data_IF_426925301383
#
_entry.id   IF_426925301383
#
_cell.length_a   1.000
_cell.length_b   1.000
_cell.length_c   1.000
_cell.angle_alpha   90.00
_cell.angle_beta   90.00
_cell.angle_gamma   90.00
#
_symmetry.space_group_name_H-M   'P 1'
#
loop_
_entity.id
_entity.type
_entity.pdbx_description
1 polymer ?
#
# COMPACT_ATOMS: atom_id res chain seq x y z
N UNK A 1 -35.84 3.42 -60.39
CA UNK A 1 -35.58 1.49 -60.52
C UNK A 1 -36.57 0.88 -59.00
N UNK A 2 -37.40 0.55 -60.00
CA UNK A 2 -37.85 -0.68 -58.62
C UNK A 2 -37.73 -1.74 -58.39
N UNK A 3 -38.10 -2.18 -57.60
CA UNK A 3 -37.18 -3.21 -56.85
C UNK A 3 -37.53 -4.76 -56.69
N UNK A 4 -37.18 -5.62 -55.97
CA UNK A 4 -38.08 -6.97 -55.22
C UNK A 4 -37.78 -6.98 -53.80
N UNK A 5 -39.15 -6.64 -52.66
CA UNK A 5 -40.51 -7.01 -52.90
C UNK A 5 -39.70 -9.01 -52.78
N UNK A 6 -40.71 -9.43 -51.75
CA UNK A 6 -41.67 -9.74 -50.81
C UNK A 6 -42.35 -10.94 -50.64
N UNK A 7 -42.95 -11.10 -49.55
CA UNK A 7 -44.29 -11.61 -49.30
C UNK A 7 -43.74 -13.34 -48.08
N UNK A 8 -43.85 -12.89 -47.45
CA UNK A 8 -45.91 -12.99 -46.34
C UNK A 8 -45.80 -14.07 -45.69
N UNK A 9 -46.22 -14.54 -44.54
CA UNK A 9 -47.35 -15.32 -43.59
C UNK A 9 -49.00 -15.13 -44.50
N UNK A 10 -49.32 -16.80 -44.61
CA UNK A 10 -50.32 -16.66 -43.99
C UNK A 10 -51.11 -17.95 -43.88
N UNK A 11 -51.67 -18.84 -43.15
CA UNK A 11 -52.97 -19.29 -42.82
C UNK A 11 -53.19 -20.90 -43.34
N UNK A 12 -53.28 -21.72 -42.58
CA UNK A 12 -54.88 -22.54 -41.96
C UNK A 12 -55.13 -23.55 -43.41
N UNK A 13 -55.36 -24.65 -43.41
CA UNK A 13 -56.25 -25.62 -42.97
C UNK A 13 -56.53 -26.39 -44.34
N UNK A 14 -56.44 -27.70 -44.79
CA UNK A 14 -57.39 -28.65 -44.82
C UNK A 14 -56.54 -29.90 -45.93
N UNK A 15 -57.23 -30.86 -45.32
CA UNK A 15 -57.40 -32.72 -45.98
C UNK A 15 -56.16 -33.14 -45.37
N UNK A 16 -56.32 -33.95 -44.36
CA UNK A 16 -57.11 -35.55 -44.24
C UNK A 16 -56.40 -36.65 -44.75
N UNK A 17 -56.13 -37.55 -43.75
CA UNK A 17 -56.21 -39.07 -43.90
C UNK A 17 -55.02 -40.09 -44.67
N UNK A 18 -54.06 -39.97 -43.66
CA UNK A 18 -53.76 -41.73 -44.18
C UNK A 18 -52.97 -41.88 -42.41
N UNK A 19 -54.11 -43.26 -41.91
CA UNK A 19 -53.05 -43.88 -40.78
C UNK A 19 -52.61 -44.71 -41.21
N UNK A 20 -51.43 -44.75 -40.18
CA UNK A 20 -50.64 -45.81 -40.67
C UNK A 20 -49.37 -45.79 -39.50
N UNK A 21 -49.54 -46.27 -38.46
CA UNK A 21 -49.27 -47.00 -37.08
C UNK A 21 -47.70 -47.45 -37.46
N UNK A 22 -46.78 -46.87 -36.44
CA UNK A 22 -45.63 -47.43 -36.19
C UNK A 22 -45.30 -46.45 -35.18
N UNK A 23 -45.19 -47.35 -33.92
CA UNK A 23 -44.67 -47.31 -32.47
C UNK A 23 -43.79 -45.62 -32.53
N UNK A 24 -43.61 -44.92 -31.17
CA UNK A 24 -43.29 -44.17 -30.53
C UNK A 24 -41.95 -45.00 -29.69
N UNK A 25 -40.95 -44.78 -30.44
CA UNK A 25 -39.61 -45.24 -29.53
C UNK A 25 -39.62 -43.57 -28.17
N UNK A 26 -39.41 -44.59 -27.57
CA UNK A 26 -39.01 -43.60 -26.42
C UNK A 26 -37.90 -42.57 -26.64
N UNK A 27 -38.14 -41.52 -26.06
CA UNK A 27 -37.45 -40.81 -25.68
C UNK A 27 -36.23 -41.24 -24.96
N UNK A 28 -34.59 -41.04 -25.49
CA UNK A 28 -33.73 -41.01 -24.43
C UNK A 28 -33.72 -40.62 -23.10
N UNK A 29 -33.53 -41.33 -22.11
CA UNK A 29 -33.86 -40.53 -20.55
C UNK A 29 -32.78 -39.54 -20.43
N UNK A 30 -33.49 -38.62 -20.04
CA UNK A 30 -32.57 -37.50 -19.48
C UNK A 30 -31.02 -37.76 -18.37
N UNK A 31 -30.26 -37.57 -19.13
CA UNK A 31 -28.94 -38.63 -18.53
C UNK A 31 -29.18 -37.26 -16.92
N UNK A 32 -28.90 -37.67 -15.86
CA UNK A 32 -28.69 -37.26 -14.54
C UNK A 32 -27.70 -36.40 -14.95
N UNK A 33 -28.19 -34.93 -14.61
CA UNK A 33 -27.28 -33.66 -14.49
C UNK A 33 -26.42 -34.24 -13.29
N UNK A 34 -25.27 -34.68 -13.15
CA UNK A 34 -24.62 -34.94 -12.14
C UNK A 34 -24.39 -33.94 -10.68
N UNK A 35 -25.84 -34.49 -9.91
CA UNK A 35 -25.83 -33.24 -8.88
C UNK A 35 -24.85 -32.99 -8.04
N UNK A 36 -24.49 -31.67 -8.63
CA UNK A 36 -23.40 -30.83 -7.50
C UNK A 36 -23.75 -31.41 -5.96
N UNK A 37 -22.87 -31.86 -5.60
CA UNK A 37 -22.97 -32.02 -4.02
C UNK A 37 -23.25 -30.81 -3.62
N UNK A 38 -24.94 -30.72 -2.69
CA UNK A 38 -25.38 -30.22 -2.11
C UNK A 38 -23.84 -29.57 -1.55
N UNK A 39 -23.91 -27.75 -1.66
CA UNK A 39 -22.82 -27.20 -0.72
C UNK A 39 -23.50 -27.63 0.88
N UNK A 40 -22.45 -27.21 1.83
CA UNK A 40 -22.19 -27.49 3.30
C UNK A 40 -23.18 -26.58 3.98
N UNK A 41 -23.11 -25.23 3.16
CA UNK A 41 -23.53 -24.22 3.49
C UNK A 41 -23.94 -23.29 2.27
N UNK A 42 -24.51 -22.13 2.27
CA UNK A 42 -24.91 -20.98 1.45
C UNK A 42 -23.55 -20.42 1.52
N UNK A 43 -23.82 -19.27 0.19
CA UNK A 43 -22.32 -18.16 0.40
C UNK A 43 -22.93 -17.64 1.59
N UNK A 44 -24.20 -17.05 1.56
CA UNK A 44 -24.17 -16.22 2.37
C UNK A 44 -24.23 -16.85 4.26
N UNK A 45 -24.38 -17.71 4.43
CA UNK A 45 -24.23 -18.51 5.90
C UNK A 45 -22.33 -18.60 6.02
N UNK A 46 -21.66 -18.98 4.85
CA UNK A 46 -20.11 -18.84 4.39
C UNK A 46 -20.09 -17.43 5.25
N UNK A 47 -20.16 -16.49 4.13
CA UNK A 47 -19.70 -14.82 4.56
C UNK A 47 -19.76 -14.19 6.13
N UNK A 48 -21.18 -15.58 6.71
CA UNK A 48 -21.56 -14.85 7.88
C UNK A 48 -20.32 -15.69 9.37
N UNK A 49 -20.15 -16.43 8.54
CA UNK A 49 -19.17 -17.95 9.44
C UNK A 49 -17.90 -17.16 9.12
N UNK A 50 -17.30 -16.74 8.45
CA UNK A 50 -15.98 -15.87 8.24
C UNK A 50 -15.79 -15.05 8.96
N UNK A 51 -16.90 -14.39 8.72
CA UNK A 51 -16.89 -13.15 9.27
C UNK A 51 -16.57 -12.54 10.91
N UNK A 52 -17.36 -13.80 11.47
CA UNK A 52 -17.68 -14.04 12.92
C UNK A 52 -16.14 -14.84 13.21
N UNK A 53 -15.66 -15.93 12.54
CA UNK A 53 -14.57 -16.12 12.57
C UNK A 53 -13.15 -15.22 12.88
N UNK A 54 -12.91 -14.54 11.66
CA UNK A 54 -12.75 -12.89 11.54
C UNK A 54 -12.84 -11.91 12.66
N UNK A 55 -13.39 -11.41 12.95
CA UNK A 55 -13.99 -10.88 14.15
C UNK A 55 -13.52 -11.53 15.77
N UNK A 56 -13.55 -12.82 15.99
CA UNK A 56 -13.00 -13.33 17.19
C UNK A 56 -11.35 -13.40 16.76
N UNK A 57 -10.94 -13.70 16.00
CA UNK A 57 -9.19 -13.42 15.83
C UNK A 57 -8.56 -12.40 15.82
N UNK A 58 -9.26 -11.29 15.37
CA UNK A 58 -8.89 -10.34 15.19
C UNK A 58 -8.11 -9.37 16.36
N UNK A 59 -8.56 -9.45 17.96
CA UNK A 59 -7.85 -8.98 19.12
C UNK A 59 -6.14 -9.73 19.42
N UNK A 60 -6.04 -11.12 18.91
CA UNK A 60 -4.89 -12.21 19.48
C UNK A 60 -4.00 -11.28 18.17
N UNK A 61 -4.33 -11.33 16.87
CA UNK A 61 -3.20 -10.72 15.50
C UNK A 61 -2.70 -9.47 15.82
N UNK A 62 -3.72 -8.44 16.20
CA UNK A 62 -3.92 -7.07 17.06
C UNK A 62 -2.50 -6.65 17.60
N UNK A 63 -3.07 -7.86 19.16
CA UNK A 63 -2.17 -7.32 19.85
C UNK A 63 -1.10 -7.69 20.06
N UNK A 64 -0.57 -8.63 19.41
CA UNK A 64 0.79 -9.30 19.06
C UNK A 64 1.54 -8.72 18.12
N UNK A 65 0.92 -7.74 16.88
CA UNK A 65 1.95 -6.75 16.30
C UNK A 65 1.84 -5.57 17.44
N UNK A 66 0.49 -4.87 18.27
CA UNK A 66 1.47 -4.06 18.90
C UNK A 66 2.48 -4.26 19.69
N UNK A 67 2.19 -5.72 20.43
CA UNK A 67 3.27 -5.56 21.58
C UNK A 67 4.90 -5.70 20.33
N UNK A 68 4.92 -6.68 19.73
CA UNK A 68 6.07 -6.31 18.56
C UNK A 68 6.51 -4.76 18.38
N UNK A 69 5.37 -3.93 18.26
CA UNK A 69 5.90 -2.44 17.55
C UNK A 69 6.10 -1.75 19.06
N UNK A 70 5.92 -2.14 19.70
CA UNK A 70 6.02 -1.30 21.67
C UNK A 70 6.99 -1.57 22.34
N UNK A 71 7.76 -2.87 22.02
CA UNK A 71 8.46 -3.88 22.90
C UNK A 71 9.71 -4.36 21.76
N UNK A 72 10.57 -3.60 21.00
CA UNK A 72 10.85 -4.58 20.08
C UNK A 72 12.26 -5.54 20.57
N UNK A 73 11.81 -6.96 20.37
CA UNK A 73 12.81 -7.57 20.88
C UNK A 73 12.56 -9.20 20.17
N UNK A 74 13.33 -10.17 20.42
CA UNK A 74 13.29 -11.50 19.38
C UNK A 74 11.92 -11.92 19.77
N UNK A 75 11.36 -12.32 21.19
CA UNK A 75 10.51 -12.93 21.65
C UNK A 75 8.83 -12.21 20.84
N UNK A 76 8.89 -10.84 20.45
CA UNK A 76 8.12 -10.09 20.37
C UNK A 76 7.70 -10.05 19.12
N UNK A 77 8.90 -10.34 18.67
CA UNK A 77 9.03 -10.64 16.87
C UNK A 77 8.23 -11.87 16.72
N UNK A 78 8.65 -12.92 17.25
CA UNK A 78 8.60 -14.49 16.89
C UNK A 78 7.19 -14.49 17.44
N UNK A 79 6.53 -13.84 18.53
CA UNK A 79 4.71 -13.60 18.72
C UNK A 79 3.92 -13.28 17.56
N UNK A 80 4.73 -12.23 16.78
CA UNK A 80 4.23 -11.29 16.00
C UNK A 80 4.11 -12.30 14.47
N UNK A 81 5.07 -12.69 14.29
CA UNK A 81 5.39 -13.83 12.89
C UNK A 81 4.53 -15.19 13.11
N UNK A 82 4.28 -15.57 14.71
CA UNK A 82 3.76 -16.85 14.53
C UNK A 82 2.29 -16.19 14.60
N UNK A 83 1.59 -15.46 14.80
CA UNK A 83 0.28 -14.64 14.68
C UNK A 83 -0.19 -14.39 12.97
N UNK A 84 1.04 -13.76 12.75
CA UNK A 84 0.58 -13.58 11.03
C UNK A 84 0.49 -14.79 10.49
N UNK A 85 1.59 -15.88 10.50
CA UNK A 85 1.86 -17.71 10.28
C UNK A 85 -0.01 -17.71 9.86
N UNK A 86 -0.35 -17.82 11.61
CA UNK A 86 -1.80 -18.42 11.53
C UNK A 86 -2.65 -17.63 10.62
N UNK A 87 -3.02 -16.43 10.76
CA UNK A 87 -4.00 -15.51 9.87
C UNK A 87 -4.12 -15.56 8.64
N UNK A 88 -2.65 -15.91 7.93
CA UNK A 88 -2.07 -15.82 6.49
C UNK A 88 -2.61 -17.57 6.15
N UNK A 89 -2.60 -18.22 6.72
CA UNK A 89 -2.80 -19.87 6.39
C UNK A 89 -4.45 -20.09 7.04
N UNK A 90 -5.32 -18.79 7.77
CA UNK A 90 -6.79 -18.83 7.67
C UNK A 90 -7.11 -18.08 6.69
N UNK A 91 -6.66 -17.29 5.92
CA UNK A 91 -6.83 -16.23 4.79
C UNK A 91 -7.33 -17.81 3.90
N UNK A 92 -6.49 -18.39 3.37
CA UNK A 92 -5.55 -18.39 2.41
C UNK A 92 -6.68 -20.18 2.11
N UNK A 93 -7.46 -20.55 3.88
CA UNK A 93 -8.61 -21.57 4.16
C UNK A 93 -9.87 -20.95 3.08
N UNK A 94 -10.22 -19.96 3.52
CA UNK A 94 -11.55 -19.01 3.53
C UNK A 94 -11.53 -18.63 1.77
N UNK A 95 -10.15 -18.46 1.12
CA UNK A 95 -9.89 -18.10 -0.11
C UNK A 95 -10.04 -19.32 -0.88
N UNK A 96 -9.86 -20.63 -0.08
CA UNK A 96 -9.57 -21.63 -1.46
C UNK A 96 -11.60 -21.97 -0.69
N UNK A 97 -11.77 -21.99 -0.15
CA UNK A 97 -13.52 -22.46 0.51
C UNK A 97 -14.23 -21.59 -0.44
N UNK A 98 -14.11 -20.24 -0.59
CA UNK A 98 -15.10 -19.38 -1.30
C UNK A 98 -14.80 -19.07 -2.66
N UNK A 99 -14.26 -20.54 -3.16
CA UNK A 99 -14.06 -20.99 -4.75
C UNK A 99 -15.57 -21.78 -5.52
N UNK A 100 -15.78 -22.41 -4.43
CA UNK A 100 -17.58 -23.39 -4.40
C UNK A 100 -18.56 -22.59 -4.49
N UNK A 101 -18.47 -21.39 -4.28
CA UNK A 101 -19.41 -20.27 -4.18
C UNK A 101 -19.58 -19.38 -5.64
N UNK A 102 -18.24 -19.82 -6.54
CA UNK A 102 -18.43 -19.12 -7.64
C UNK A 102 -19.84 -19.36 -8.45
N UNK A 103 -20.27 -18.28 -8.66
CA UNK A 103 -21.72 -18.36 -10.01
C UNK A 103 -22.90 -18.88 -8.86
N UNK A 104 -22.58 -19.14 -7.81
CA UNK A 104 -24.23 -19.47 -6.70
C UNK A 104 -24.92 -17.94 -6.71
N UNK A 105 -26.19 -18.32 -6.40
CA UNK A 105 -26.96 -17.27 -5.76
C UNK A 105 -26.30 -16.58 -4.29
N UNK A 106 -26.08 -15.56 -4.24
CA UNK A 106 -25.80 -15.36 -2.72
C UNK A 106 -26.50 -13.15 -2.64
N UNK A 107 -26.07 -12.61 -1.61
CA UNK A 107 -26.73 -11.08 -1.76
C UNK A 107 -26.04 -10.29 -2.10
N UNK A 108 -26.00 -9.14 -2.68
CA UNK A 108 -24.87 -7.85 -2.96
C UNK A 108 -23.93 -7.72 -2.03
N UNK A 109 -24.36 -8.36 -0.65
CA UNK A 109 -23.11 -7.80 0.56
C UNK A 109 -22.01 -9.47 0.52
N UNK A 110 -22.96 -10.58 0.33
CA UNK A 110 -21.99 -12.02 0.17
C UNK A 110 -20.88 -11.55 -0.90
N UNK A 111 -21.42 -10.88 -2.11
CA UNK A 111 -20.49 -10.84 -3.03
C UNK A 111 -19.50 -9.91 -3.15
N UNK A 112 -19.71 -8.87 -2.48
CA UNK A 112 -18.71 -7.81 -2.18
C UNK A 112 -17.72 -8.62 -1.05
N UNK A 113 -18.37 -9.52 0.32
CA UNK A 113 -17.13 -9.78 1.26
C UNK A 113 -16.14 -10.67 0.42
N UNK A 114 -16.94 -11.59 -0.08
CA UNK A 114 -16.24 -12.78 -1.12
C UNK A 114 -14.72 -12.21 -1.94
N UNK A 115 -15.46 -10.77 -2.58
CA UNK A 115 -14.46 -9.77 -3.69
C UNK A 115 -13.47 -9.06 -2.37
N UNK A 116 -13.82 -9.00 -1.50
CA UNK A 116 -12.66 -8.17 -0.49
C UNK A 116 -11.99 -9.41 0.05
N UNK A 117 -12.57 -10.69 0.59
CA UNK A 117 -11.22 -11.56 1.15
C UNK A 117 -10.49 -12.09 -0.22
N UNK A 118 -10.43 -11.73 -1.20
CA UNK A 118 -9.82 -12.03 -2.55
C UNK A 118 -8.57 -11.09 -2.38
N UNK A 119 -9.08 -9.83 -2.08
CA UNK A 119 -8.10 -8.45 -2.15
C UNK A 119 -7.25 -8.24 -1.23
N UNK A 120 -7.79 -9.49 0.28
CA UNK A 120 -6.57 -9.01 1.48
C UNK A 120 -5.48 -9.94 1.14
N UNK A 121 -5.43 -10.55 -0.10
CA UNK A 121 -4.10 -11.27 -0.56
C UNK A 121 -3.18 -10.25 -1.22
N UNK A 122 -2.13 -9.29 -0.58
CA UNK A 122 -1.27 -8.14 -1.65
C UNK A 122 -0.41 -9.26 -2.30
N UNK A 123 0.38 -10.36 -1.79
CA UNK A 123 1.25 -11.12 -2.15
C UNK A 123 0.33 -12.11 -2.56
N UNK A 124 -0.38 -12.76 -3.62
CA UNK A 124 -0.88 -13.49 -3.79
C UNK A 124 -0.08 -14.43 -4.69
N UNK A 125 0.27 -15.64 -3.75
CA UNK A 125 0.92 -16.79 -3.80
C UNK A 125 0.69 -18.08 -4.96
N UNK A 126 1.05 -18.54 -5.79
CA UNK A 126 1.15 -19.59 -6.18
C UNK A 126 0.92 -20.78 -5.62
N UNK A 127 -0.61 -22.23 -6.28
CA UNK A 127 -0.41 -22.83 -5.39
C UNK A 127 0.23 -24.01 -5.02
N UNK A 128 1.62 -23.82 -5.90
CA UNK A 128 2.71 -24.78 -5.52
C UNK A 128 3.17 -24.17 -4.75
N UNK A 129 3.28 -25.59 -3.37
CA UNK A 129 4.30 -25.22 -2.55
C UNK A 129 5.57 -24.75 -2.39
N UNK A 130 6.73 -25.43 -3.54
CA UNK A 130 7.54 -25.18 -3.84
C UNK A 130 7.99 -23.45 -4.51
N UNK A 131 6.93 -23.43 -5.27
CA UNK A 131 6.77 -21.86 -5.68
C UNK A 131 6.73 -20.38 -4.55
N UNK A 132 5.38 -20.91 -3.59
CA UNK A 132 5.23 -20.20 -2.70
C UNK A 132 6.47 -19.91 -1.42
N UNK A 133 6.93 -20.95 -1.11
CA UNK A 133 8.26 -21.08 -1.05
C UNK A 133 9.35 -19.81 -1.32
N UNK A 134 9.64 -20.33 -2.82
CA UNK A 134 10.60 -19.66 -3.36
C UNK A 134 9.89 -18.39 -3.27
N UNK A 135 8.27 -17.73 -3.47
CA UNK A 135 8.08 -16.06 -3.43
C UNK A 135 8.39 -15.69 -2.13
N UNK A 136 8.12 -16.74 -1.48
CA UNK A 136 8.20 -15.88 0.16
C UNK A 136 9.91 -15.56 0.33
N UNK A 137 10.77 -16.46 0.02
CA UNK A 137 12.15 -16.07 0.43
C UNK A 137 12.50 -14.97 -0.79
N UNK A 138 12.24 -14.58 -1.90
CA UNK A 138 12.66 -13.78 -2.47
C UNK A 138 12.31 -12.52 -2.03
N UNK A 139 10.49 -12.13 -1.77
CA UNK A 139 10.18 -11.46 -1.25
C UNK A 139 11.56 -10.87 0.06
N UNK A 140 11.04 -11.57 1.32
CA UNK A 140 11.88 -11.55 2.13
C UNK A 140 13.70 -10.76 2.44
N UNK A 141 13.99 -11.48 0.84
CA UNK A 141 15.15 -11.60 0.55
C UNK A 141 15.31 -10.24 -0.26
N UNK A 142 14.65 -9.23 -1.15
CA UNK A 142 14.68 -8.28 -1.51
C UNK A 142 14.68 -7.07 -0.05
N UNK A 143 13.32 -7.44 0.70
CA UNK A 143 13.47 -6.68 1.99
C UNK A 143 14.41 -6.21 2.84
N UNK A 144 15.44 -7.51 2.80
CA UNK A 144 16.34 -7.19 3.79
C UNK A 144 17.47 -6.54 3.04
N UNK A 145 17.76 -6.76 1.73
CA UNK A 145 18.49 -6.44 0.86
C UNK A 145 18.62 -4.57 0.68
N UNK A 146 17.12 -4.22 0.84
CA UNK A 146 16.78 -3.09 0.38
C UNK A 146 17.12 -2.64 2.23
N UNK A 147 16.99 -3.15 3.12
CA UNK A 147 16.94 -2.71 4.47
C UNK A 147 18.34 -2.65 4.79
N UNK A 148 19.10 -3.69 4.44
CA UNK A 148 20.62 -3.88 4.57
C UNK A 148 21.51 -3.01 3.72
N UNK A 149 21.17 -2.36 2.74
CA UNK A 149 22.07 -1.59 1.22
C UNK A 149 22.94 -0.75 2.55
N UNK A 150 23.86 -0.45 1.76
CA UNK A 150 25.14 0.54 2.13
C UNK A 150 25.56 0.62 0.87
N UNK A 151 26.08 1.80 0.67
CA UNK A 151 27.41 2.22 -0.21
C UNK A 151 28.66 2.89 0.57
N UNK A 152 29.86 2.04 -0.13
CA UNK A 152 31.31 2.26 0.41
C UNK A 152 32.19 2.86 -0.07
N UNK A 153 32.37 4.17 0.02
CA UNK A 153 34.23 4.46 -0.36
C UNK A 153 35.33 4.53 0.18
N UNK A 154 36.31 4.51 -0.65
CA UNK A 154 38.01 4.49 -0.37
C UNK A 154 38.24 2.79 0.05
N UNK A 155 39.39 2.35 0.28
CA UNK A 155 39.42 1.05 1.17
C UNK A 155 40.21 0.91 2.13
N UNK A 156 40.39 -0.04 2.96
CA UNK A 156 41.15 -0.26 4.32
C UNK A 156 40.49 0.24 5.04
N UNK A 157 41.50 1.03 5.75
CA UNK A 157 40.98 1.60 7.21
C UNK A 157 40.45 3.38 6.57
N UNK A 158 40.29 3.68 5.36
CA UNK A 158 39.76 4.44 4.52
C UNK A 158 38.00 4.38 4.19
N UNK A 159 37.74 3.06 4.03
CA UNK A 159 36.47 2.47 3.84
C UNK A 159 35.27 3.31 4.81
N UNK A 160 34.44 3.76 4.31
CA UNK A 160 33.28 4.72 4.89
C UNK A 160 32.07 3.95 4.31
N UNK A 161 31.28 3.58 4.79
CA UNK A 161 30.01 3.15 4.48
C UNK A 161 29.00 3.92 4.70
N UNK A 162 28.14 4.62 4.10
CA UNK A 162 26.71 5.16 4.52
C UNK A 162 25.22 4.56 4.35
N UNK A 163 24.78 4.52 5.11
CA UNK A 163 23.13 3.65 4.96
C UNK A 163 22.40 4.60 3.49
N UNK A 164 20.91 4.25 3.89
CA UNK A 164 20.12 5.18 3.30
C UNK A 164 19.26 6.14 3.98
N UNK A 165 19.46 6.20 5.23
CA UNK A 165 19.14 7.56 6.18
C UNK A 165 20.74 8.63 5.72
N UNK A 166 21.67 8.36 5.99
CA UNK A 166 22.50 9.03 5.31
C UNK A 166 23.06 9.33 4.41
N UNK A 167 22.86 8.95 3.50
CA UNK A 167 22.99 9.04 2.00
C UNK A 167 21.27 10.09 1.37
N UNK A 168 20.09 9.81 1.98
CA UNK A 168 19.20 10.84 2.08
C UNK A 168 19.40 12.05 2.90
N UNK A 169 20.10 12.43 3.93
CA UNK A 169 20.30 13.33 4.08
C UNK A 169 21.29 14.31 3.62
N UNK A 170 22.14 14.10 2.86
CA UNK A 170 23.08 14.77 1.81
C UNK A 170 21.86 14.91 0.97
N UNK A 171 21.19 14.28 0.11
CA UNK A 171 20.36 14.95 -0.82
C UNK A 171 19.27 15.45 -0.32
N UNK A 172 18.85 16.06 1.31
CA UNK A 172 17.76 16.74 2.01
C UNK A 172 18.58 17.99 2.70
N UNK A 173 19.65 18.17 2.64
CA UNK A 173 20.68 19.49 3.10
C UNK A 173 21.81 19.72 2.32
N UNK A 174 22.55 18.81 1.71
CA UNK A 174 24.03 19.28 0.92
C UNK A 174 23.27 20.29 -0.08
N UNK A 175 23.91 20.97 -0.78
CA UNK A 175 24.05 22.29 -1.64
C UNK A 175 25.06 21.90 -2.78
N UNK A 176 25.82 20.96 -2.53
CA UNK A 176 26.76 20.49 -3.52
C UNK A 176 26.68 19.30 -4.76
N UNK A 177 26.58 19.78 -5.96
CA UNK A 177 26.65 19.07 -6.69
C UNK A 177 27.09 17.70 -6.91
N UNK A 178 28.20 17.17 -6.73
CA UNK A 178 29.10 16.06 -6.38
C UNK A 178 28.44 15.35 -5.38
N UNK A 179 28.66 15.64 -4.59
CA UNK A 179 27.88 15.14 -2.92
C UNK A 179 26.75 14.34 -3.43
N UNK A 180 25.65 15.34 -3.76
CA UNK A 180 24.27 14.79 -4.34
C UNK A 180 24.53 13.80 -5.36
N UNK A 181 25.25 14.22 -6.61
CA UNK A 181 25.51 13.21 -7.21
C UNK A 181 25.62 11.50 -6.61
N UNK A 182 27.19 11.61 -6.18
CA UNK A 182 27.54 10.62 -5.21
C UNK A 182 26.84 9.84 -4.58
N UNK A 183 25.77 10.37 -3.63
CA UNK A 183 24.79 10.05 -2.80
C UNK A 183 23.93 9.06 -3.66
N UNK A 184 23.18 9.54 -4.41
CA UNK A 184 21.87 9.08 -4.99
C UNK A 184 22.69 8.05 -6.27
N UNK A 185 24.02 8.00 -6.55
CA UNK A 185 24.31 6.76 -7.48
C UNK A 185 24.47 5.80 -6.51
N UNK A 186 25.58 5.99 -5.63
CA UNK A 186 25.55 5.10 -4.49
C UNK A 186 24.72 4.42 -3.92
N UNK A 187 22.93 4.60 -3.51
CA UNK A 187 22.68 4.20 -3.52
C UNK A 187 21.91 2.93 -4.39
N UNK A 188 21.47 4.07 -5.61
CA UNK A 188 20.96 3.01 -6.60
C UNK A 188 22.05 2.38 -7.06
N UNK A 189 23.22 2.09 -6.49
CA UNK A 189 24.26 0.88 -7.04
C UNK A 189 23.72 -0.13 -6.17
N UNK A 190 23.15 0.35 -5.13
CA UNK A 190 23.00 -1.24 -4.23
C UNK A 190 21.99 -2.25 -4.91
N UNK A 191 20.51 -1.79 -5.49
CA UNK A 191 19.65 -2.44 -5.99
C UNK A 191 19.96 -3.17 -7.55
N UNK A 192 21.07 -3.02 -7.97
CA UNK A 192 21.45 -3.65 -9.20
C UNK A 192 21.58 -5.43 -9.04
N UNK A 193 21.91 -5.97 -7.74
CA UNK A 193 21.40 -7.33 -7.31
C UNK A 193 20.17 -7.96 -7.68
N UNK A 194 19.29 -7.24 -6.73
CA UNK A 194 18.06 -7.28 -6.39
C UNK A 194 17.44 -7.55 -8.09
N UNK A 195 17.83 -7.41 -9.37
CA UNK A 195 17.04 -7.35 -10.86
C UNK A 195 16.36 -8.52 -11.02
N UNK A 196 16.86 -9.83 -10.84
CA UNK A 196 16.69 -11.10 -10.68
C UNK A 196 15.72 -11.55 -10.35
N UNK A 197 16.35 -11.05 -9.02
CA UNK A 197 14.75 -11.83 -7.46
C UNK A 197 13.29 -10.98 -8.21
N UNK A 198 13.29 -9.69 -8.66
CA UNK A 198 12.38 -8.55 -9.09
C UNK A 198 11.86 -9.27 -10.05
N UNK A 199 12.29 -9.91 -11.13
CA UNK A 199 11.87 -10.69 -12.57
C UNK A 199 11.34 -12.00 -11.99
N UNK A 200 11.41 -12.64 -10.95
CA UNK A 200 11.14 -13.72 -10.70
C UNK A 200 10.02 -13.61 -9.55
N UNK A 201 9.58 -12.58 -8.59
CA UNK A 201 8.97 -12.08 -8.13
C UNK A 201 8.00 -11.92 -8.80
N UNK A 202 8.03 -11.47 -9.75
CA UNK A 202 6.73 -10.70 -10.88
C UNK A 202 5.97 -11.86 -11.79
N UNK A 203 6.89 -13.08 -11.80
CA UNK A 203 6.03 -14.22 -12.33
C UNK A 203 5.29 -14.54 -11.06
N UNK A 204 5.81 -14.50 -10.23
CA UNK A 204 5.32 -16.32 -9.17
C UNK A 204 3.70 -15.25 -8.78
N UNK A 205 4.24 -14.22 -8.58
CA UNK A 205 3.14 -12.91 -7.74
C UNK A 205 1.83 -13.06 -8.96
N UNK A 206 2.42 -13.39 -10.47
CA UNK A 206 1.42 -12.81 -11.60
C UNK A 206 0.50 -14.36 -11.38
N UNK A 207 1.30 -15.38 -11.19
CA UNK A 207 0.76 -16.88 -11.15
C UNK A 207 0.00 -17.00 -10.33
N UNK A 208 0.91 -16.37 -8.87
CA UNK A 208 -0.64 -16.11 -8.04
C UNK A 208 -2.05 -15.42 -7.86
N UNK A 209 -1.50 -14.46 -8.84
CA UNK A 209 -3.02 -13.47 -9.41
C UNK A 209 -4.28 -14.40 -10.02
N UNK A 210 -3.35 -15.21 -10.99
CA UNK A 210 -4.24 -15.53 -11.67
C UNK A 210 -5.09 -16.97 -11.65
N UNK A 211 -4.58 -17.67 -10.56
CA UNK A 211 -4.96 -18.58 -9.16
C UNK A 211 -6.06 -18.35 -8.71
N UNK A 212 -6.05 -17.16 -8.61
CA UNK A 212 -7.28 -15.86 -7.62
C UNK A 212 -8.63 -15.39 -8.41
N UNK A 213 -8.27 -15.51 -10.42
CA UNK A 213 -8.92 -14.94 -11.56
C UNK A 213 -9.03 -13.49 -11.43
N UNK A 214 -7.42 -12.84 -11.82
CA UNK A 214 -7.01 -12.23 -11.85
C UNK A 214 -6.13 -12.00 -13.20
N UNK A 215 -5.76 -11.16 -13.97
CA UNK A 215 -5.16 -11.20 -15.48
C UNK A 215 -3.75 -11.15 -14.72
N UNK A 216 -3.42 -10.23 -13.42
CA UNK A 216 -2.28 -10.04 -13.01
C UNK A 216 -2.24 -9.83 -12.01
N UNK A 217 -1.41 -9.68 -10.71
CA UNK A 217 -0.67 -8.94 -9.85
C UNK A 217 -1.29 -7.54 -9.78
N UNK A 218 -1.02 -6.51 -11.28
CA UNK A 218 -1.56 -5.26 -11.14
C UNK A 218 -2.79 -5.17 -10.63
N UNK A 219 -3.47 -5.90 -12.16
CA UNK A 219 -5.04 -6.03 -11.90
C UNK A 219 -5.82 -6.22 -10.77
N UNK A 220 -5.34 -7.31 -9.69
CA UNK A 220 -5.88 -7.49 -8.30
C UNK A 220 -5.83 -6.33 -7.48
N UNK A 221 -4.18 -5.25 -7.64
CA UNK A 221 -3.94 -4.20 -6.89
C UNK A 221 -4.98 -3.29 -7.40
N UNK A 222 -5.35 -3.04 -8.34
CA UNK A 222 -6.56 -2.13 -8.64
C UNK A 222 -7.56 -2.58 -8.41
N UNK A 223 -7.58 -3.61 -7.93
CA UNK A 223 -9.52 -3.71 -8.55
C UNK A 223 -9.57 -3.74 -6.77
N UNK A 224 -9.16 -3.02 -6.00
CA UNK A 224 -9.44 -2.15 -4.45
C UNK A 224 -10.09 -0.87 -4.35
N UNK A 225 -10.35 -0.64 -5.73
CA UNK A 225 -10.49 0.84 -5.78
C UNK A 225 -12.64 0.94 -6.29
N UNK A 226 -12.78 -0.19 -5.80
CA UNK A 226 -14.65 -0.36 -6.29
C UNK A 226 -14.98 -0.24 -7.58
N UNK A 227 -14.21 0.13 -8.48
CA UNK A 227 -14.14 0.22 -9.97
C UNK A 227 -13.48 -0.95 -10.91
N UNK A 228 -14.03 -0.83 -12.21
CA UNK A 228 -13.18 -1.40 -13.14
C UNK A 228 -12.10 -1.53 -13.40
N UNK A 229 -11.14 -2.44 -13.25
CA UNK A 229 -9.09 -1.90 -13.11
C UNK A 229 -8.32 -1.40 -14.55
N UNK A 230 -9.62 -1.55 -15.38
CA UNK A 230 -9.25 -0.80 -16.44
C UNK A 230 -9.84 0.54 -16.90
N UNK A 231 -10.46 0.84 -15.93
CA UNK A 231 -11.03 2.44 -15.75
C UNK A 231 -10.01 3.12 -15.18
N UNK A 232 -9.59 2.50 -13.76
CA UNK A 232 -8.57 3.07 -12.94
C UNK A 232 -6.97 3.41 -13.70
N UNK A 233 -6.65 3.22 -14.64
CA UNK A 233 -6.00 3.72 -15.35
C UNK A 233 -5.87 4.84 -16.04
N UNK A 234 -7.41 4.65 -17.17
CA UNK A 234 -7.80 6.29 -17.49
C UNK A 234 -8.13 7.19 -17.04
N UNK A 235 -8.66 7.24 -15.52
CA UNK A 235 -8.56 8.15 -14.71
C UNK A 235 -7.72 8.96 -14.15
N UNK A 236 -6.51 8.06 -14.13
CA UNK A 236 -5.45 8.59 -13.27
C UNK A 236 -4.58 9.37 -14.61
N UNK A 237 -4.81 8.88 -15.57
CA UNK A 237 -4.48 9.74 -16.82
C UNK A 237 -5.08 11.30 -17.08
N UNK A 238 -6.60 10.96 -16.96
CA UNK A 238 -7.42 12.19 -16.68
C UNK A 238 -6.58 12.78 -15.75
N UNK A 239 -6.70 12.76 -14.13
CA UNK A 239 -6.67 13.42 -13.03
C UNK A 239 -5.08 14.27 -13.55
N UNK A 240 -3.93 13.20 -13.70
CA UNK A 240 -2.82 13.67 -14.36
C UNK A 240 -3.07 14.75 -15.48
N UNK A 241 -3.37 14.88 -16.91
CA UNK A 241 -3.47 15.77 -17.15
C UNK A 241 -4.12 17.42 -16.82
N UNK A 242 -4.99 16.84 -15.71
CA UNK A 242 -5.40 18.38 -14.94
C UNK A 242 -4.64 18.73 -13.79
N UNK A 243 -3.59 18.33 -13.72
CA UNK A 243 -2.61 18.69 -12.44
C UNK A 243 -1.34 18.87 -13.24
N UNK A 244 -0.95 18.42 -14.85
CA UNK A 244 -0.21 19.12 -15.63
C UNK A 244 0.44 20.08 -16.02
N UNK A 245 -0.59 20.93 -16.09
CA UNK A 245 -0.15 22.64 -16.56
C UNK A 245 0.05 23.21 -14.99
N UNK A 246 -0.41 22.98 -13.98
CA UNK A 246 -0.02 23.28 -12.49
C UNK A 246 1.82 23.32 -12.73
N UNK A 247 2.39 21.48 -12.65
CA UNK A 247 3.20 20.75 -12.62
C UNK A 247 4.27 21.25 -13.47
N UNK A 248 3.80 21.61 -14.58
CA UNK A 248 4.80 22.17 -16.03
C UNK A 248 5.55 23.59 -15.39
N UNK A 249 4.51 24.40 -14.86
CA UNK A 249 4.91 25.66 -14.53
C UNK A 249 5.88 25.19 -12.84
N UNK A 250 5.41 24.70 -11.97
CA UNK A 250 6.15 24.50 -10.87
C UNK A 250 8.06 23.61 -11.84
N UNK A 251 7.77 23.04 -12.11
CA UNK A 251 8.76 22.42 -12.95
C UNK A 251 9.63 23.49 -13.80
N UNK A 252 8.75 24.04 -14.85
CA UNK A 252 10.02 25.36 -15.52
C UNK A 252 10.37 26.54 -14.15
N UNK A 253 9.68 26.66 -13.02
CA UNK A 253 10.31 27.38 -11.93
C UNK A 253 11.47 26.87 -11.60
N UNK A 254 11.41 25.39 -11.09
CA UNK A 254 11.82 24.69 -10.21
C UNK A 254 13.70 24.72 -10.66
N UNK A 255 13.53 24.24 -12.45
CA UNK A 255 14.51 24.64 -13.47
C UNK A 255 15.24 25.90 -13.29
N UNK A 256 14.93 27.06 -13.88
CA UNK A 256 15.32 28.24 -13.83
C UNK A 256 16.61 28.44 -11.92
N UNK A 257 15.64 27.99 -10.75
CA UNK A 257 16.15 27.62 -9.49
C UNK A 257 17.53 27.17 -9.64
N UNK A 258 17.30 25.86 -10.21
CA UNK A 258 18.70 24.94 -9.98
C UNK A 258 19.88 25.48 -11.23
N UNK A 259 19.09 26.04 -12.69
CA UNK A 259 20.15 26.88 -13.24
C UNK A 259 21.02 28.20 -12.42
N UNK A 260 20.08 28.45 -11.94
CA UNK A 260 20.78 30.12 -11.17
C UNK A 260 21.51 29.34 -9.91
N UNK A 261 21.86 28.53 -9.27
CA UNK A 261 21.88 27.89 -8.05
C UNK A 261 23.53 26.70 -8.82
N UNK A 262 23.27 25.80 -9.68
CA UNK A 262 24.50 25.24 -10.08
C UNK A 262 24.97 25.11 -11.65
N UNK A 263 24.29 26.23 -12.11
CA UNK A 263 24.60 26.44 -13.64
C UNK A 263 23.70 25.67 -14.33
N UNK A 264 23.80 26.28 -15.51
CA UNK A 264 22.68 25.37 -17.03
C UNK A 264 23.08 24.18 -17.35
N UNK A 265 24.71 23.44 -17.07
CA UNK A 265 25.33 22.31 -17.64
C UNK A 265 24.96 21.69 -16.39
N UNK A 266 24.48 21.93 -15.03
CA UNK A 266 24.35 21.32 -14.02
C UNK A 266 22.56 20.99 -13.67
N UNK A 267 22.58 22.55 -13.73
CA UNK A 267 20.67 22.75 -13.68
C UNK A 267 19.80 22.09 -14.02
N UNK A 268 19.92 21.54 -15.22
CA UNK A 268 18.99 20.65 -15.85
C UNK A 268 19.98 19.24 -17.16
N UNK A 269 19.23 18.45 -17.09
CA UNK A 269 19.54 17.83 -18.32
C UNK A 269 18.95 17.72 -19.95
N UNK A 270 19.27 16.61 -20.15
CA UNK A 270 18.62 17.03 -22.00
C UNK A 270 17.49 16.70 -22.13
N UNK A 271 16.67 17.90 -22.30
CA UNK A 271 14.99 18.43 -23.26
C UNK A 271 14.62 19.53 -21.81
N UNK A 272 15.85 19.93 -20.77
CA UNK A 272 15.75 20.85 -20.20
C UNK A 272 14.72 20.00 -18.24
N UNK A 273 14.85 18.80 -18.75
CA UNK A 273 14.55 17.85 -17.42
C UNK A 273 15.17 18.51 -16.42
N UNK A 274 14.62 17.92 -14.87
CA UNK A 274 15.91 17.99 -13.82
C UNK A 274 16.48 16.85 -13.77
N UNK A 275 18.03 17.38 -12.73
CA UNK A 275 18.18 16.01 -12.70
C UNK A 275 17.55 15.45 -11.30
N UNK A 276 17.75 14.08 -11.25
CA UNK A 276 17.24 13.42 -10.27
C UNK A 276 18.21 13.31 -8.81
N UNK A 277 19.05 13.59 -8.74
CA UNK A 277 19.56 13.93 -7.68
C UNK A 277 20.15 14.96 -6.87
N UNK A 278 19.20 16.27 -7.91
CA UNK A 278 18.89 17.55 -7.16
C UNK A 278 17.72 17.36 -6.54
N UNK A 279 16.77 16.68 -6.40
CA UNK A 279 15.28 16.91 -6.00
C UNK A 279 14.71 16.87 -4.64
N UNK A 280 15.83 16.89 -3.47
CA UNK A 280 15.98 16.93 -2.02
C UNK A 280 15.49 15.60 -1.49
N UNK A 281 15.38 14.69 -2.36
CA UNK A 281 14.75 13.08 -2.08
C UNK A 281 14.99 12.16 -2.83
N UNK A 282 15.85 11.19 -2.38
CA UNK A 282 16.41 9.68 -2.65
C UNK A 282 15.41 9.54 -4.48
N UNK A 283 14.41 9.51 -4.04
CA UNK A 283 13.56 9.00 -5.65
C UNK A 283 12.39 10.16 -6.17
N UNK A 284 12.72 11.12 -5.80
CA UNK A 284 12.28 12.60 -6.13
C UNK A 284 10.40 12.75 -5.91
N UNK A 285 10.54 12.03 -5.11
CA UNK A 285 8.82 11.96 -4.74
C UNK A 285 7.63 13.11 -3.97
N UNK A 286 8.98 14.04 -3.30
CA UNK A 286 8.92 15.23 -2.73
C UNK A 286 9.96 16.20 -2.75
N UNK A 287 9.60 17.48 -2.91
CA UNK A 287 10.62 18.18 -3.38
C UNK A 287 10.94 19.57 -2.39
N UNK A 288 10.06 19.45 -0.91
CA UNK A 288 9.76 19.90 -0.07
C UNK A 288 11.21 20.31 0.92
N UNK A 289 12.18 19.40 0.52
CA UNK A 289 13.50 19.69 0.94
C UNK A 289 14.19 20.72 0.17
N UNK A 290 13.77 21.32 -0.71
CA UNK A 290 14.16 22.53 -1.67
C UNK A 290 13.46 23.82 -1.14
N UNK A 291 12.61 23.98 -0.31
CA UNK A 291 12.39 24.99 0.06
C UNK A 291 13.19 26.12 0.22
N UNK A 292 14.25 26.24 0.71
CA UNK A 292 15.56 27.28 0.78
C UNK A 292 15.72 27.83 -0.76
N UNK A 293 15.73 26.80 -1.34
CA UNK A 293 15.99 27.11 -2.87
C UNK A 293 14.94 28.03 -3.95
N UNK A 294 13.37 27.10 -3.52
CA UNK A 294 12.29 27.38 -4.44
C UNK A 294 11.16 28.83 -3.22
N UNK A 295 11.62 28.86 -2.30
CA UNK A 295 10.76 30.31 -1.74
C UNK A 295 10.77 31.04 -3.01
N UNK A 296 9.91 31.86 -2.83
CA UNK A 296 9.26 32.56 -4.03
C UNK A 296 9.88 34.22 -3.04
N UNK A 297 9.39 34.12 -2.01
CA UNK A 297 9.66 35.71 -1.60
C UNK A 297 10.49 35.25 0.03
N UNK A 298 11.76 35.63 0.00
CA UNK A 298 12.26 35.48 1.18
C UNK A 298 11.99 36.42 2.31
N UNK A 299 12.34 35.85 3.84
CA UNK A 299 11.42 36.67 4.93
C UNK A 299 10.07 36.79 4.71
N UNK A 300 9.16 36.42 4.16
CA UNK A 300 7.86 36.27 4.52
C UNK A 300 7.91 35.02 5.05
N UNK A 301 7.08 35.30 6.68
CA UNK A 301 7.16 34.23 8.00
C UNK A 301 7.04 32.88 8.07
N UNK A 302 7.78 32.19 8.38
CA UNK A 302 7.94 30.88 8.66
C UNK A 302 6.19 30.00 9.31
N UNK A 303 6.05 29.14 9.20
CA UNK A 303 4.93 28.95 9.47
C UNK A 303 5.14 27.69 10.95
N UNK A 304 7.01 27.96 10.65
CA UNK A 304 7.33 26.39 12.04
C UNK A 304 7.22 27.18 13.74
N UNK A 305 6.13 26.15 14.07
CA UNK A 305 5.55 26.04 15.26
C UNK A 305 6.80 25.20 16.20
N UNK A 306 7.53 24.91 16.15
CA UNK A 306 8.58 23.80 16.57
C UNK A 306 8.67 24.85 17.83
N UNK A 307 9.52 25.84 17.72
CA UNK A 307 9.82 27.21 18.82
C UNK A 307 8.76 27.13 20.13
N UNK A 308 7.32 27.49 19.42
CA UNK A 308 6.37 27.38 20.13
C UNK A 308 6.09 26.42 20.65
N UNK A 309 5.87 25.19 20.53
CA UNK A 309 6.05 24.00 21.11
C UNK A 309 6.70 23.43 22.12
N UNK A 310 8.23 24.07 21.55
CA UNK A 310 9.15 23.86 23.08
C UNK A 310 9.40 24.62 23.70
N UNK A 311 8.72 26.15 23.79
CA UNK A 311 8.53 26.99 24.74
C UNK A 311 7.41 25.86 25.55
N UNK A 312 6.01 25.44 25.31
CA UNK A 312 5.18 25.08 25.97
C UNK A 312 5.94 23.64 26.72
N UNK A 313 7.17 22.81 26.23
CA UNK A 313 7.51 22.11 27.06
C UNK A 313 8.25 22.13 28.37
N UNK A 314 8.98 23.50 27.53
CA UNK A 314 9.62 24.26 29.04
C UNK A 314 8.83 24.94 30.19
N UNK A 315 7.73 25.05 29.64
CA UNK A 315 6.68 25.80 31.09
C UNK A 315 6.53 24.66 31.82
N UNK A 316 5.85 23.34 30.66
CA UNK A 316 5.80 22.32 31.59
C UNK A 316 6.59 21.95 32.62
N UNK A 317 8.06 21.76 31.95
CA UNK A 317 9.44 20.82 33.14
C UNK A 317 9.56 21.77 33.82
N UNK A 318 9.93 23.35 33.54
CA UNK A 318 9.65 24.22 34.93
C UNK A 318 8.41 23.92 36.15
N UNK A 319 7.45 23.86 35.96
CA UNK A 319 6.50 23.41 36.31
C UNK A 319 6.25 22.27 37.57
N UNK A 320 6.99 21.17 36.57
CA UNK A 320 7.19 19.74 36.95
C UNK A 320 8.85 20.30 38.26
N UNK A 321 9.30 21.03 37.69
CA UNK A 321 10.58 20.81 38.49
C UNK A 321 10.58 21.73 40.21
N UNK A 322 9.50 22.89 40.00
CA UNK A 322 8.87 23.51 41.07
C UNK A 322 8.54 22.91 42.20
N UNK A 323 7.82 21.95 41.71
CA UNK A 323 7.12 21.07 42.45
C UNK A 323 7.90 20.32 43.10
N UNK A 324 8.98 19.60 42.57
CA UNK A 324 9.85 19.15 43.19
C UNK A 324 11.13 19.37 44.42
N UNK A 325 10.64 20.38 44.57
CA UNK A 325 12.06 21.51 45.20
C UNK A 325 12.15 20.73 46.60
N UNK A 326 11.66 19.80 47.02
CA UNK A 326 11.58 19.04 48.21
C UNK A 326 12.53 17.79 48.38
N UNK A 327 13.16 17.51 46.80
CA UNK A 327 13.86 16.44 46.64
C UNK A 327 15.27 17.00 46.37
N UNK A 328 16.22 15.59 46.35
CA UNK A 328 17.64 15.52 46.13
C UNK A 328 17.90 16.13 44.83
N UNK A 329 17.65 16.66 43.99
CA UNK A 329 17.95 17.33 42.87
C UNK A 329 18.51 16.52 41.81
N UNK A 330 18.61 15.44 42.34
CA UNK A 330 19.68 14.30 41.18
C UNK A 330 19.26 14.20 39.76
N UNK A 331 20.03 13.40 39.29
CA UNK A 331 20.14 12.57 37.96
C UNK A 331 18.73 12.15 37.41
N UNK A 332 18.34 11.35 38.65
CA UNK A 332 16.89 10.65 38.56
C UNK A 332 16.08 11.40 39.17
N UNK A 333 15.57 12.33 39.50
CA UNK A 333 14.70 13.44 39.53
C UNK A 333 14.08 14.42 38.82
N UNK A 334 15.03 14.75 38.02
CA UNK A 334 15.58 15.66 36.36
C UNK A 334 15.09 14.83 35.56
N UNK A 335 15.31 13.49 35.58
CA UNK A 335 14.99 12.32 34.43
C UNK A 335 13.61 12.59 34.52
N UNK A 336 12.89 12.30 35.80
CA UNK A 336 11.29 11.65 36.01
C UNK A 336 10.62 12.65 35.90
N UNK A 337 11.17 14.27 35.86
CA UNK A 337 10.70 15.58 35.96
C UNK A 337 10.36 15.44 34.09
N UNK A 338 11.73 15.73 33.70
CA UNK A 338 11.43 15.28 32.17
C UNK A 338 10.89 14.49 31.38
N UNK A 339 10.67 13.33 31.85
CA UNK A 339 9.54 11.92 31.55
C UNK A 339 8.19 12.83 31.62
N UNK A 340 7.87 13.59 33.15
CA UNK A 340 6.26 13.77 33.60
C UNK A 340 6.19 15.01 32.73
N UNK A 341 7.03 15.94 32.17
CA UNK A 341 6.38 17.21 31.63
C UNK A 341 6.53 16.77 29.98
N UNK A 342 7.36 15.65 29.21
CA UNK A 342 7.12 15.03 28.01
C UNK A 342 5.63 14.66 28.00
N UNK A 343 5.05 13.85 28.90
CA UNK A 343 3.96 12.53 29.11
C UNK A 343 3.02 14.32 29.21
N UNK A 344 2.87 15.01 30.01
CA UNK A 344 2.26 16.50 30.06
C UNK A 344 1.65 16.27 28.73
N UNK A 345 3.06 17.19 28.48
CA UNK A 345 2.89 17.65 26.92
C UNK A 345 2.52 17.23 25.57
N UNK A 346 2.84 15.54 25.69
CA UNK A 346 2.27 14.93 24.83
C UNK A 346 -0.02 14.61 24.92
N UNK A 347 0.11 14.66 26.16
CA UNK A 347 -1.71 14.92 26.81
C UNK A 347 -1.90 15.66 26.02
N UNK A 348 -1.55 17.33 26.77
CA UNK A 348 -2.00 18.34 25.53
C UNK A 348 -2.56 19.16 24.45
N UNK A 349 -1.32 17.71 23.65
CA UNK A 349 -1.58 17.99 21.96
C UNK A 349 -2.27 17.44 21.48
N UNK A 350 -3.07 15.89 22.28
CA UNK A 350 -3.58 14.81 22.43
C UNK A 350 -4.93 15.61 22.68
N UNK A 351 -5.22 16.37 23.34
CA UNK A 351 -6.31 16.82 23.97
C UNK A 351 -6.84 17.93 22.76
N UNK A 352 -5.63 18.58 22.45
CA UNK A 352 -5.83 19.69 21.16
C UNK A 352 -6.77 19.26 20.20
N UNK A 353 -6.12 17.75 19.75
CA UNK A 353 -6.47 17.63 18.49
C UNK A 353 -7.88 16.97 18.67
N UNK A 354 -8.28 16.30 19.98
CA UNK A 354 -9.88 15.49 19.94
C UNK A 354 -10.40 16.67 20.56
N UNK A 355 -9.86 17.95 21.08
CA UNK A 355 -11.01 19.42 21.08
C UNK A 355 -11.64 19.97 19.34
N UNK A 356 -10.38 19.53 18.74
CA UNK A 356 -10.94 19.78 17.07
C UNK A 356 -11.91 18.93 16.58
N UNK A 357 -11.35 17.29 17.00
CA UNK A 357 -12.65 16.94 16.31
C UNK A 357 -13.82 17.02 17.16
N UNK A 358 -13.97 17.23 18.18
CA UNK A 358 -15.26 16.69 18.79
C UNK A 358 -16.19 18.34 18.43
N UNK A 359 -14.92 19.22 18.21
CA UNK A 359 -15.89 20.73 17.87
C UNK A 359 -16.55 20.85 16.65
N UNK A 360 -15.90 19.51 15.81
CA UNK A 360 -17.08 18.95 14.56
C UNK A 360 -18.24 18.05 14.73
N UNK A 361 -18.47 17.48 16.16
CA UNK A 361 -19.36 16.91 16.57
C UNK A 361 -18.46 15.68 16.24
N UNK A 362 -17.68 15.16 16.17
CA UNK A 362 -16.93 13.57 16.26
C UNK A 362 -17.31 13.11 17.62
N UNK A 363 -17.63 12.05 18.51
CA UNK A 363 -17.31 11.31 19.52
C UNK A 363 -15.83 11.61 20.27
N UNK A 364 -15.80 12.08 21.44
CA UNK A 364 -14.78 12.01 22.41
C UNK A 364 -13.79 10.56 21.99
N UNK A 365 -12.66 10.68 22.31
CA UNK A 365 -12.14 9.27 22.56
C UNK A 365 -12.08 8.51 23.80
N UNK A 366 -12.61 7.13 23.34
CA UNK A 366 -13.07 6.13 24.66
C UNK A 366 -12.04 6.14 26.09
#
# INVERSE_FOLDING_TARGET
MNPRLLLLALAVAAGTLSLSACRRDAAPPDTPVASKTALAESADQFVARISAEYKAAYPEITAAQWLSSTYINGDSQLLAAKANERSLAQLDRWIEQSKQYAGTPMSADSARALQLLKLMSALPAPRDPAKLAELTRIAAKMEGDYGAGSYCVGEGEQRRCRQLGELEQVLASSRDYNEQLDAWQGWHSTAQPMRKDYQRFVELANEGARGLGFADVGVLWRSGYDMPPAQLASETDRLWEQVKPLYAQLQCYARGKLDTQYGKDKGEVAGGLLPAHLMGNMWQQDWSNLWDLLQPYPGAGDLDITSALEKQYQGNLSAVLARNTGGDGGAAARFNAEREAQLRTAKQMTERAQDFYTSLGMPKLP
#
